data_IF_605182769606
#
_entry.id   IF_605182769606
#
_cell.length_a   1.000
_cell.length_b   1.000
_cell.length_c   1.000
_cell.angle_alpha   90.00
_cell.angle_beta   90.00
_cell.angle_gamma   90.00
#
_symmetry.space_group_name_H-M   'P 1'
#
loop_
_entity.id
_entity.type
_entity.pdbx_description
1 polymer ?
#
# COMPACT_ATOMS: atom_id res chain seq x y z
N UNK A 1 2.99 18.78 -30.11
CA UNK A 1 4.00 18.44 -30.97
C UNK A 1 4.62 17.26 -30.67
N UNK A 2 3.85 16.26 -31.83
CA UNK A 2 4.36 14.87 -32.14
C UNK A 2 5.40 14.36 -32.57
N UNK A 3 6.10 13.52 -31.08
CA UNK A 3 7.27 13.38 -31.74
C UNK A 3 8.24 12.39 -30.77
N UNK A 4 6.96 11.28 -30.08
CA UNK A 4 7.68 10.01 -29.96
C UNK A 4 7.49 9.26 -31.07
N UNK A 5 7.76 9.27 -32.41
CA UNK A 5 8.30 8.30 -33.53
C UNK A 5 9.34 7.51 -33.37
N UNK A 6 9.84 5.95 -32.18
CA UNK A 6 8.86 5.64 -32.18
C UNK A 6 9.03 5.71 -31.07
N UNK A 7 7.44 5.46 -30.11
CA UNK A 7 7.39 5.84 -28.93
C UNK A 7 8.50 5.42 -27.43
N UNK A 8 9.16 5.90 -27.01
CA UNK A 8 10.00 5.55 -25.94
C UNK A 8 9.32 5.15 -24.40
N UNK A 9 8.72 4.07 -24.34
CA UNK A 9 9.32 4.61 -22.43
C UNK A 9 10.25 4.85 -21.36
N UNK A 10 10.40 5.99 -21.18
CA UNK A 10 11.59 6.80 -20.33
C UNK A 10 10.48 7.78 -19.05
N UNK A 11 11.55 7.33 -18.02
CA UNK A 11 11.22 8.01 -16.58
C UNK A 11 11.39 9.56 -17.17
N UNK A 12 10.77 10.66 -17.20
CA UNK A 12 10.49 12.20 -17.17
C UNK A 12 9.46 12.37 -16.69
N UNK A 13 9.78 12.96 -15.32
CA UNK A 13 8.05 13.99 -15.06
C UNK A 13 7.56 15.24 -15.13
N UNK A 14 9.06 15.62 -16.18
CA UNK A 14 8.38 17.39 -16.63
C UNK A 14 7.80 16.92 -18.34
N UNK A 15 8.74 16.06 -19.29
CA UNK A 15 7.83 15.85 -20.47
C UNK A 15 7.21 14.54 -20.48
N UNK A 16 7.17 13.46 -19.44
CA UNK A 16 6.37 12.20 -19.83
C UNK A 16 5.75 11.94 -18.46
N UNK A 17 4.80 12.76 -17.96
CA UNK A 17 4.58 12.56 -16.08
C UNK A 17 3.15 11.37 -16.69
N UNK A 18 2.73 10.96 -17.35
CA UNK A 18 2.08 9.80 -17.55
C UNK A 18 2.74 8.66 -17.70
N UNK A 19 3.80 8.75 -18.48
CA UNK A 19 4.70 7.49 -18.05
C UNK A 19 5.06 6.95 -17.32
N UNK A 20 6.23 8.17 -16.61
CA UNK A 20 6.63 8.12 -15.31
C UNK A 20 5.75 7.29 -14.27
N UNK A 21 4.54 8.15 -13.88
CA UNK A 21 3.45 7.67 -12.63
C UNK A 21 3.49 6.02 -13.34
N UNK A 22 3.16 5.73 -15.02
CA UNK A 22 2.93 4.31 -14.83
C UNK A 22 3.93 3.36 -14.53
N UNK A 23 5.96 3.53 -14.81
CA UNK A 23 6.56 3.09 -14.09
C UNK A 23 7.11 3.23 -12.93
N UNK A 24 6.43 4.64 -11.99
CA UNK A 24 6.34 4.68 -10.88
C UNK A 24 5.62 3.37 -10.19
N UNK A 25 4.32 3.54 -10.89
CA UNK A 25 3.13 1.74 -10.00
C UNK A 25 4.06 0.80 -10.73
N UNK A 26 4.38 0.58 -11.67
CA UNK A 26 4.98 -0.86 -11.94
C UNK A 26 6.10 -1.16 -10.92
N UNK A 27 6.87 -0.53 -10.93
CA UNK A 27 7.92 -0.40 -9.49
C UNK A 27 7.41 -0.81 -8.66
N UNK A 28 6.78 -0.01 -7.85
CA UNK A 28 6.15 -0.12 -6.32
C UNK A 28 5.41 -1.25 -6.49
N UNK A 29 5.10 -2.27 -7.95
CA UNK A 29 4.11 -3.58 -7.45
C UNK A 29 4.69 -4.73 -7.57
N UNK A 30 6.06 -4.54 -8.53
CA UNK A 30 7.05 -5.50 -8.81
C UNK A 30 7.97 -5.26 -8.04
N UNK A 31 8.52 -4.06 -7.52
CA UNK A 31 9.80 -4.29 -6.94
C UNK A 31 10.95 -4.19 -7.79
N UNK A 32 10.81 -3.80 -9.27
CA UNK A 32 11.75 -3.28 -10.40
C UNK A 32 12.03 -2.11 -10.22
N UNK A 33 13.53 -1.71 -10.46
CA UNK A 33 13.75 -0.28 -10.38
C UNK A 33 12.86 0.22 -12.07
N UNK A 34 13.26 1.62 -11.82
CA UNK A 34 13.04 2.04 -13.09
C UNK A 34 13.99 2.31 -14.21
N UNK A 35 15.08 2.15 -14.09
CA UNK A 35 15.93 1.64 -14.98
C UNK A 35 16.26 0.26 -15.39
N UNK A 36 15.58 -0.47 -14.94
CA UNK A 36 15.40 -2.01 -15.40
C UNK A 36 14.31 -2.31 -16.30
N UNK A 37 13.30 -1.45 -15.33
CA UNK A 37 11.96 -1.05 -16.26
C UNK A 37 11.61 -0.20 -17.85
N UNK A 38 12.64 0.78 -17.49
CA UNK A 38 13.40 1.47 -18.88
C UNK A 38 13.98 0.40 -20.02
N UNK A 39 14.82 -0.30 -19.41
CA UNK A 39 15.21 -1.08 -20.31
C UNK A 39 14.32 -2.53 -20.89
N UNK A 40 13.69 -2.85 -20.19
CA UNK A 40 12.56 -4.19 -20.27
C UNK A 40 11.33 -3.34 -21.28
N UNK A 41 11.18 -1.90 -21.01
CA UNK A 41 10.16 -1.54 -22.32
C UNK A 41 11.32 -0.79 -23.72
N UNK A 42 12.46 -0.99 -23.54
CA UNK A 42 13.12 -0.34 -24.77
C UNK A 42 12.15 -1.06 -26.52
N UNK A 43 12.07 0.15 -27.21
CA UNK A 43 11.40 -0.81 -28.55
C UNK A 43 10.35 -1.05 -28.24
N UNK A 44 9.50 -0.83 -26.73
CA UNK A 44 7.40 -1.25 -26.82
C UNK A 44 7.00 -0.12 -26.79
N UNK A 45 6.26 -0.10 -27.34
CA UNK A 45 4.73 0.93 -27.18
C UNK A 45 4.32 0.91 -25.89
N UNK A 46 3.46 2.42 -25.70
CA UNK A 46 2.62 2.72 -24.40
C UNK A 46 1.89 1.90 -24.57
N UNK A 47 1.06 0.52 -25.26
CA UNK A 47 0.11 -0.02 -24.69
C UNK A 47 0.69 -1.39 -24.15
N UNK A 48 2.11 -1.68 -24.14
CA UNK A 48 2.74 -2.85 -23.58
C UNK A 48 2.60 -2.48 -21.91
N UNK A 49 3.28 -0.98 -21.71
CA UNK A 49 3.32 -0.53 -20.44
C UNK A 49 2.42 -0.12 -19.79
N UNK A 50 0.70 -0.12 -20.29
CA UNK A 50 0.02 -0.22 -19.80
C UNK A 50 -0.67 -1.69 -19.48
N UNK A 51 -0.66 -2.71 -20.57
CA UNK A 51 -0.88 -4.02 -20.39
C UNK A 51 -0.43 -4.25 -19.12
N UNK A 52 1.22 -4.17 -19.02
CA UNK A 52 1.57 -4.78 -17.75
C UNK A 52 1.54 -4.40 -16.37
N UNK A 53 1.17 -2.87 -16.34
CA UNK A 53 0.93 -2.33 -15.32
C UNK A 53 -0.21 -2.68 -14.75
N UNK A 54 -1.20 -2.77 -15.66
CA UNK A 54 -2.68 -3.37 -15.60
C UNK A 54 -2.99 -4.78 -14.91
N UNK A 55 -2.13 -5.70 -15.26
CA UNK A 55 -2.11 -7.28 -14.55
C UNK A 55 -1.17 -6.75 -13.75
N UNK A 56 -0.52 -6.33 -13.48
CA UNK A 56 0.50 -6.27 -11.79
C UNK A 56 -0.82 -6.02 -10.79
N UNK A 57 -0.95 -4.87 -11.13
CA UNK A 57 -1.92 -3.86 -10.04
C UNK A 57 -3.29 -5.14 -10.06
N UNK A 58 -3.61 -5.32 -10.83
CA UNK A 58 -4.79 -6.48 -10.81
C UNK A 58 -4.48 -7.76 -9.99
N UNK A 59 -3.34 -8.66 -10.84
CA UNK A 59 -3.04 -9.79 -9.67
C UNK A 59 -2.95 -9.22 -7.99
N UNK A 60 -2.10 -8.08 -7.82
CA UNK A 60 -1.89 -7.52 -6.56
C UNK A 60 -3.15 -7.26 -5.70
N UNK A 61 -4.04 -6.46 -6.21
CA UNK A 61 -5.12 -5.99 -5.53
C UNK A 61 -6.34 -7.76 -5.44
N UNK A 62 -6.12 -8.40 -6.29
CA UNK A 62 -6.76 -9.79 -6.00
C UNK A 62 -6.81 -10.78 -5.20
N UNK A 63 -5.43 -10.84 -5.18
CA UNK A 63 -4.69 -11.34 -3.81
C UNK A 63 -5.54 -10.53 -2.37
N UNK A 64 -5.32 -9.25 -2.35
CA UNK A 64 -5.20 -8.91 -1.25
C UNK A 64 -6.63 -8.51 -0.94
N UNK A 65 -7.94 -8.47 -2.01
CA UNK A 65 -9.07 -8.68 -2.02
C UNK A 65 -9.25 -10.01 -1.81
N UNK A 66 -9.03 -10.99 -1.67
CA UNK A 66 -8.93 -12.33 -1.05
C UNK A 66 -8.94 -12.62 0.23
N UNK A 67 -7.61 -11.95 0.64
CA UNK A 67 -7.11 -12.39 2.11
C UNK A 67 -8.13 -11.43 2.85
N UNK A 68 -8.73 -10.10 2.56
CA UNK A 68 -9.18 -9.38 3.13
C UNK A 68 -10.64 -9.84 3.64
N UNK A 69 -11.42 -10.62 1.98
CA UNK A 69 -12.84 -11.36 2.20
C UNK A 69 -12.69 -12.79 2.93
N UNK A 70 -11.96 -13.27 3.43
CA UNK A 70 -11.23 -14.64 4.23
C UNK A 70 -11.36 -13.85 5.51
N UNK A 71 -10.53 -12.76 6.26
CA UNK A 71 -10.89 -12.27 6.95
C UNK A 71 -11.90 -11.31 7.55
N UNK A 72 -12.57 -10.55 6.41
CA UNK A 72 -13.98 -10.29 7.00
C UNK A 72 -15.09 -10.97 6.94
N UNK A 73 -15.62 -11.98 6.34
CA UNK A 73 -16.27 -12.98 6.74
C UNK A 73 -15.72 -14.24 8.09
N UNK A 74 -14.98 -13.84 8.89
CA UNK A 74 -14.76 -14.62 9.85
C UNK A 74 -14.82 -14.06 11.04
N UNK A 75 -16.25 -13.91 11.99
CA UNK A 75 -16.49 -12.92 12.30
C UNK A 75 -16.11 -13.68 13.76
N UNK A 76 -15.38 -14.90 14.18
CA UNK A 76 -15.23 -15.24 15.23
C UNK A 76 -13.96 -14.73 15.47
N UNK A 77 -12.85 -14.45 14.53
CA UNK A 77 -11.16 -14.15 14.42
C UNK A 77 -11.42 -12.68 14.83
N UNK A 78 -12.22 -11.85 13.82
CA UNK A 78 -12.35 -10.51 14.20
C UNK A 78 -13.00 -9.77 15.27
N UNK A 79 -13.51 -10.88 16.18
CA UNK A 79 -13.90 -10.33 17.32
C UNK A 79 -12.58 -11.12 18.99
N UNK A 80 -12.19 -11.98 18.13
CA UNK A 80 -10.53 -12.39 18.83
C UNK A 80 -9.60 -11.22 18.83
N UNK A 81 -9.31 -10.62 17.81
CA UNK A 81 -8.40 -9.61 17.43
C UNK A 81 -8.94 -8.10 17.82
N UNK A 82 -10.10 -8.04 17.80
CA UNK A 82 -10.46 -6.69 19.09
C UNK A 82 -10.64 -6.95 20.44
N UNK A 83 -10.59 -8.28 20.98
CA UNK A 83 -10.33 -8.94 22.08
C UNK A 83 -8.86 -8.30 22.63
N UNK A 84 -8.19 -8.74 21.98
CA UNK A 84 -6.67 -9.24 22.20
C UNK A 84 -6.07 -7.80 22.11
N UNK A 85 -6.62 -6.63 21.27
CA UNK A 85 -6.28 -5.75 20.90
C UNK A 85 -6.20 -4.38 21.64
N UNK A 86 -7.62 -5.04 22.42
CA UNK A 86 -8.79 -4.14 23.58
C UNK A 86 -7.59 -4.19 24.83
N UNK A 87 -7.19 -5.47 25.41
CA UNK A 87 -6.45 -5.76 26.51
C UNK A 87 -4.92 -5.51 26.60
N UNK A 88 -4.34 -5.05 24.78
CA UNK A 88 -2.99 -4.52 24.78
C UNK A 88 -3.34 -2.92 25.13
N UNK A 89 -4.09 -2.55 24.81
CA UNK A 89 -4.07 -1.08 24.64
C UNK A 89 -4.86 -0.43 26.24
N UNK A 90 -5.82 -1.55 26.51
CA UNK A 90 -5.97 -0.68 28.20
C UNK A 90 -5.21 -0.76 28.92
N UNK A 91 -3.95 -2.04 28.77
CA UNK A 91 -3.06 -2.32 29.50
C UNK A 91 -1.77 -1.30 29.83
N UNK A 92 -1.73 -0.71 28.45
CA UNK A 92 -0.82 0.67 28.15
C UNK A 92 -1.92 2.10 28.74
N UNK A 93 -2.74 1.89 28.68
CA UNK A 93 -3.69 3.19 28.88
C UNK A 93 -3.72 3.13 30.36
N UNK A 94 -3.70 2.49 30.77
CA UNK A 94 -3.78 2.02 32.21
C UNK A 94 -2.96 2.69 33.01
N UNK A 95 -1.85 2.33 32.82
CA UNK A 95 -0.91 3.33 33.40
C UNK A 95 -0.15 4.55 33.28
N UNK A 96 -0.68 5.46 31.90
CA UNK A 96 -0.85 6.58 31.54
C UNK A 96 -2.18 7.34 32.48
N UNK A 97 -3.13 6.55 32.50
CA UNK A 97 -4.47 7.16 33.62
C UNK A 97 -4.36 6.95 35.01
N UNK A 98 -3.54 5.81 35.44
CA UNK A 98 -3.12 6.05 36.94
C UNK A 98 -2.13 7.52 37.52
N UNK A 99 -1.20 7.51 36.57
CA UNK A 99 -0.37 9.00 36.07
C UNK A 99 -0.96 10.32 36.42
N UNK A 100 -2.36 9.93 35.70
CA UNK A 100 -3.41 11.50 35.85
C UNK A 100 -4.13 11.37 37.12
N UNK A 101 -4.67 10.46 37.58
CA UNK A 101 -5.10 10.71 38.64
C UNK A 101 -4.44 11.18 39.94
N UNK A 102 -3.34 10.27 39.76
CA UNK A 102 -2.63 10.68 41.04
C UNK A 102 -2.19 11.91 41.19
N UNK A 103 -2.01 12.54 39.30
CA UNK A 103 -1.34 14.08 39.61
C UNK A 103 -2.66 15.09 39.74
N UNK A 104 -3.74 14.68 39.81
CA UNK A 104 -5.08 15.18 40.21
C UNK A 104 -5.42 14.97 41.61
N UNK A 105 -5.10 13.98 42.14
CA UNK A 105 -5.31 13.59 43.69
C UNK A 105 -6.80 12.86 43.68
N UNK A 106 -7.22 12.16 42.36
CA UNK A 106 -8.15 11.21 42.69
C UNK A 106 -8.03 9.75 43.15
N UNK A 107 -8.58 9.42 44.18
CA UNK A 107 -8.94 7.98 44.90
C UNK A 107 -9.21 7.18 43.76
N UNK A 108 -7.89 6.09 43.83
CA UNK A 108 -8.03 5.12 42.94
C UNK A 108 -8.99 4.20 43.18
N UNK A 109 -9.65 3.75 41.70
CA UNK A 109 -10.79 2.22 42.49
C UNK A 109 -9.65 1.32 42.71
N UNK A 110 -10.61 1.12 44.10
CA UNK A 110 -9.84 -0.24 44.73
C UNK A 110 -9.60 -1.58 44.46
#
# INVERSE_FOLDING_TARGET
TVSDEPPVVRYDVKEKAGVSNLLDILSAVTGQSIPELEKQFEGKMYGHLKGEVAEAVSGMLSELQERYHRFRNDEAFLQKVMKDGAEKASARAAETLKAVYEAIGFVAKP
#
